data_IF_529117545575
#
_entry.id   IF_529117545575
#
_cell.length_a   1.000
_cell.length_b   1.000
_cell.length_c   1.000
_cell.angle_alpha   90.00
_cell.angle_beta   90.00
_cell.angle_gamma   90.00
#
_symmetry.space_group_name_H-M   'P 1'
#
loop_
_entity.id
_entity.type
_entity.pdbx_description
1 polymer ?
#
# COMPACT_ATOMS: atom_id res chain seq x y z
N UNK A 1 -62.52 -53.03 30.54
CA UNK A 1 -63.60 -53.34 29.30
C UNK A 1 -63.20 -51.60 29.04
N UNK A 2 -62.93 -51.62 27.79
CA UNK A 2 -62.79 -51.77 26.81
C UNK A 2 -61.56 -50.87 25.99
N UNK A 3 -61.07 -51.42 25.05
CA UNK A 3 -59.80 -51.13 23.91
C UNK A 3 -59.85 -49.78 23.70
N UNK A 4 -58.72 -49.01 23.96
CA UNK A 4 -58.14 -48.03 22.95
C UNK A 4 -57.12 -48.23 22.34
N UNK A 5 -57.39 -48.36 21.59
CA UNK A 5 -56.16 -49.25 20.08
C UNK A 5 -55.92 -47.50 19.67
N UNK A 6 -54.40 -47.44 19.60
CA UNK A 6 -53.42 -46.79 19.33
C UNK A 6 -53.02 -47.19 17.67
N UNK A 7 -53.78 -45.70 17.02
CA UNK A 7 -53.81 -45.56 15.74
C UNK A 7 -52.29 -45.24 16.16
N UNK A 8 -51.55 -45.48 15.10
CA UNK A 8 -50.17 -45.22 14.67
C UNK A 8 -50.14 -44.69 13.40
N UNK A 9 -50.23 -43.29 13.44
CA UNK A 9 -50.21 -42.14 12.11
C UNK A 9 -48.81 -42.58 11.68
N UNK A 10 -49.33 -43.02 10.60
CA UNK A 10 -48.16 -42.99 9.37
C UNK A 10 -47.42 -41.37 8.76
N UNK A 11 -46.33 -41.78 9.14
CA UNK A 11 -45.60 -40.02 8.21
C UNK A 11 -46.43 -39.97 6.66
N UNK A 12 -46.69 -38.83 7.08
CA UNK A 12 -47.23 -37.68 5.91
C UNK A 12 -46.11 -38.33 4.63
N UNK A 13 -46.45 -38.91 3.58
CA UNK A 13 -45.87 -39.42 2.43
C UNK A 13 -46.19 -37.96 1.60
N UNK A 14 -46.45 -37.00 1.87
CA UNK A 14 -46.91 -35.68 0.88
C UNK A 14 -46.38 -34.67 0.62
N UNK A 15 -44.54 -34.97 1.46
CA UNK A 15 -43.62 -34.06 1.65
C UNK A 15 -42.27 -34.45 0.90
N UNK A 16 -42.01 -35.36 0.28
CA UNK A 16 -41.41 -35.76 -0.50
C UNK A 16 -40.71 -35.64 -2.03
N UNK A 17 -39.73 -34.62 -2.06
CA UNK A 17 -39.69 -34.16 -3.08
C UNK A 17 -40.09 -35.06 -4.18
N UNK A 18 -40.52 -34.44 -5.45
CA UNK A 18 -40.48 -35.41 -6.68
C UNK A 18 -39.19 -36.10 -6.78
N UNK A 19 -39.03 -37.26 -6.94
CA UNK A 19 -37.97 -38.18 -7.22
C UNK A 19 -37.45 -37.68 -8.78
N UNK A 20 -36.45 -37.32 -9.00
CA UNK A 20 -36.87 -36.84 -10.77
C UNK A 20 -35.91 -38.30 -11.42
N UNK A 21 -36.94 -39.00 -12.48
CA UNK A 21 -36.07 -39.25 -13.04
C UNK A 21 -34.73 -39.39 -13.66
N UNK A 22 -33.76 -39.67 -13.33
CA UNK A 22 -32.56 -40.01 -14.05
C UNK A 22 -32.96 -40.36 -15.67
N UNK A 23 -32.67 -39.47 -16.23
CA UNK A 23 -32.22 -39.92 -17.73
C UNK A 23 -31.06 -40.43 -17.83
N UNK A 24 -31.34 -41.50 -18.20
CA UNK A 24 -30.19 -42.39 -18.60
C UNK A 24 -28.98 -41.51 -19.67
N UNK A 25 -28.88 -40.94 -20.07
CA UNK A 25 -28.06 -40.10 -21.46
C UNK A 25 -27.06 -39.33 -20.64
N UNK A 26 -27.80 -38.50 -19.19
CA UNK A 26 -26.77 -37.80 -18.43
C UNK A 26 -25.95 -38.50 -17.67
N UNK A 27 -26.22 -40.04 -17.31
CA UNK A 27 -24.94 -41.13 -17.26
C UNK A 27 -24.15 -41.33 -18.16
N UNK A 28 -23.94 -41.00 -19.48
CA UNK A 28 -22.92 -41.34 -20.28
C UNK A 28 -22.74 -40.27 -20.47
N UNK A 29 -22.77 -38.84 -20.35
CA UNK A 29 -22.14 -37.90 -21.54
C UNK A 29 -21.49 -36.83 -20.25
N UNK A 30 -22.23 -36.51 -18.97
CA UNK A 30 -21.77 -35.95 -18.11
C UNK A 30 -20.33 -35.98 -17.33
N UNK A 31 -19.15 -35.42 -17.42
CA UNK A 31 -18.21 -35.46 -16.84
C UNK A 31 -18.24 -35.71 -15.38
N UNK A 32 -17.10 -36.60 -14.42
CA UNK A 32 -17.29 -37.00 -13.08
C UNK A 32 -17.30 -35.64 -12.35
N UNK A 33 -17.12 -34.43 -12.50
CA UNK A 33 -16.96 -33.40 -12.28
C UNK A 33 -18.59 -32.99 -12.01
N UNK A 34 -19.84 -32.65 -12.68
CA UNK A 34 -20.45 -32.52 -13.08
C UNK A 34 -21.66 -33.49 -12.34
N UNK A 35 -21.41 -34.56 -11.51
CA UNK A 35 -22.13 -35.50 -10.71
C UNK A 35 -22.36 -34.72 -9.86
N UNK A 36 -23.50 -33.65 -9.53
CA UNK A 36 -24.27 -32.92 -8.35
C UNK A 36 -23.98 -33.74 -6.74
N UNK A 37 -22.82 -33.68 -6.16
CA UNK A 37 -23.04 -34.85 -5.15
C UNK A 37 -24.31 -33.75 -3.96
N UNK A 38 -24.75 -34.56 -3.49
CA UNK A 38 -25.71 -33.69 -2.55
C UNK A 38 -24.71 -33.36 -1.68
N UNK A 39 -25.25 -31.81 -1.43
CA UNK A 39 -24.41 -31.28 0.02
C UNK A 39 -24.39 -32.23 1.04
N UNK A 40 -23.22 -32.43 1.93
CA UNK A 40 -23.28 -33.18 3.08
C UNK A 40 -24.24 -32.42 4.03
N UNK A 41 -25.11 -33.09 4.40
CA UNK A 41 -26.59 -32.42 5.40
C UNK A 41 -25.09 -31.75 6.49
N UNK A 42 -25.33 -30.33 6.68
CA UNK A 42 -24.82 -29.15 8.03
C UNK A 42 -25.05 -29.78 9.25
N UNK A 43 -24.11 -30.65 9.39
CA UNK A 43 -24.07 -31.00 10.82
C UNK A 43 -23.97 -29.83 12.17
N UNK A 44 -25.56 -29.51 12.02
CA UNK A 44 -25.19 -27.95 13.39
C UNK A 44 -24.48 -28.31 14.17
N UNK A 45 -23.23 -27.50 14.43
CA UNK A 45 -22.28 -27.61 15.57
C UNK A 45 -22.77 -26.74 16.41
N UNK A 46 -22.69 -27.24 18.03
CA UNK A 46 -22.87 -26.55 19.09
C UNK A 46 -22.47 -25.12 18.89
N UNK A 47 -23.27 -24.48 18.97
CA UNK A 47 -22.51 -22.43 19.36
C UNK A 47 -21.10 -22.10 19.86
N UNK A 48 -20.85 -23.18 20.81
CA UNK A 48 -19.72 -22.44 21.43
C UNK A 48 -18.61 -23.11 20.41
N UNK A 49 -18.45 -24.08 19.69
CA UNK A 49 -17.53 -23.99 18.56
C UNK A 49 -17.83 -23.53 17.40
N UNK A 50 -18.46 -23.03 16.93
CA UNK A 50 -18.87 -22.18 16.03
C UNK A 50 -18.06 -20.61 16.47
N UNK A 51 -18.50 -19.99 17.81
CA UNK A 51 -18.29 -19.21 18.45
C UNK A 51 -16.82 -18.78 18.33
N UNK A 52 -15.77 -20.50 18.46
CA UNK A 52 -14.73 -20.51 18.74
C UNK A 52 -13.97 -20.59 17.14
N UNK A 53 -14.53 -21.49 15.69
CA UNK A 53 -14.56 -21.32 14.96
C UNK A 53 -14.06 -19.80 14.20
N UNK A 54 -15.28 -18.54 14.49
CA UNK A 54 -15.29 -17.32 14.11
C UNK A 54 -14.54 -16.70 14.82
N UNK A 55 -14.37 -16.74 16.04
CA UNK A 55 -12.96 -16.26 16.39
C UNK A 55 -11.65 -16.24 16.30
N UNK A 56 -11.68 -17.55 16.20
CA UNK A 56 -9.64 -18.05 15.43
C UNK A 56 -9.63 -18.08 14.17
N UNK A 57 -10.83 -17.48 13.19
CA UNK A 57 -10.86 -17.02 11.97
C UNK A 57 -10.63 -15.14 11.82
N UNK A 58 -11.21 -14.40 12.61
CA UNK A 58 -11.49 -13.40 12.97
C UNK A 58 -9.79 -12.54 13.57
N UNK A 59 -8.79 -13.56 14.08
CA UNK A 59 -7.85 -13.43 15.01
C UNK A 59 -6.88 -13.67 13.84
N UNK A 60 -6.99 -14.84 13.05
CA UNK A 60 -5.82 -14.69 11.89
C UNK A 60 -6.26 -14.03 10.56
N UNK A 61 -7.47 -13.67 10.63
CA UNK A 61 -7.33 -12.40 9.77
C UNK A 61 -6.47 -10.70 9.90
N UNK A 62 -6.91 -10.69 11.80
CA UNK A 62 -6.30 -9.45 11.97
C UNK A 62 -4.50 -9.80 12.55
N UNK A 63 -4.40 -10.49 12.41
CA UNK A 63 -2.93 -11.08 12.53
C UNK A 63 -2.03 -10.96 11.07
N UNK A 64 -2.78 -11.49 9.77
CA UNK A 64 -2.29 -11.24 8.79
C UNK A 64 -2.82 -9.56 8.12
N UNK A 65 -3.85 -9.34 8.34
CA UNK A 65 -4.15 -7.91 8.43
C UNK A 65 -2.55 -6.89 8.35
N UNK A 66 -2.62 -6.90 10.05
CA UNK A 66 -1.49 -6.31 10.98
C UNK A 66 0.01 -6.69 9.99
N UNK A 67 0.00 -7.84 9.88
CA UNK A 67 1.60 -8.44 9.19
C UNK A 67 1.82 -7.81 7.85
N UNK A 68 0.71 -7.45 6.76
CA UNK A 68 0.69 -6.72 6.03
C UNK A 68 0.42 -4.89 5.65
N UNK A 69 0.11 -4.61 6.87
CA UNK A 69 0.06 -3.08 7.41
C UNK A 69 1.80 -2.46 7.34
N UNK A 70 2.55 -3.99 8.16
CA UNK A 70 4.10 -3.23 8.99
C UNK A 70 4.94 -3.69 7.57
N UNK A 71 4.72 -4.96 7.03
CA UNK A 71 5.81 -5.04 5.83
C UNK A 71 5.10 -4.24 4.22
N UNK A 72 3.93 -4.66 4.19
CA UNK A 72 3.62 -4.47 2.72
C UNK A 72 2.82 -3.36 2.04
N UNK A 73 2.44 -2.29 2.70
CA UNK A 73 2.11 -1.17 2.87
C UNK A 73 1.57 -0.63 3.98
N UNK A 74 1.82 1.01 3.03
CA UNK A 74 0.83 1.87 4.85
C UNK A 74 0.30 2.97 3.77
N UNK A 75 -0.75 3.60 4.59
CA UNK A 75 -1.53 4.01 4.06
C UNK A 75 -1.13 5.76 5.33
N UNK A 76 -0.84 6.66 4.23
CA UNK A 76 -0.04 7.89 4.73
C UNK A 76 -1.29 8.83 4.70
N UNK A 77 -1.58 9.85 5.41
CA UNK A 77 -2.01 11.43 5.02
C UNK A 77 -0.91 12.65 4.95
N UNK A 78 -1.38 12.95 4.01
CA UNK A 78 -0.39 13.97 2.92
C UNK A 78 -0.91 15.03 4.15
N UNK A 79 0.51 16.10 4.63
CA UNK A 79 0.64 17.01 5.91
C UNK A 79 1.07 18.02 5.14
N UNK A 80 0.60 19.20 4.88
CA UNK A 80 1.29 20.55 4.06
C UNK A 80 1.36 20.27 2.49
N UNK A 81 1.71 21.51 2.13
CA UNK A 81 1.66 21.71 0.71
C UNK A 81 3.12 21.98 -0.13
N UNK A 82 4.12 20.83 0.61
CA UNK A 82 5.41 20.85 0.05
C UNK A 82 5.72 19.46 -1.66
N UNK A 83 4.84 19.04 -2.03
CA UNK A 83 4.66 18.46 -2.95
C UNK A 83 3.63 18.46 -3.83
N UNK A 84 2.96 19.89 -3.68
CA UNK A 84 2.03 20.43 -4.58
C UNK A 84 2.87 20.78 -6.02
N UNK A 85 2.07 20.84 -6.92
CA UNK A 85 0.66 20.15 -7.18
C UNK A 85 0.62 18.47 -7.49
N UNK A 86 1.21 17.81 -6.83
CA UNK A 86 1.22 16.19 -7.10
C UNK A 86 0.55 15.91 -6.45
N UNK A 87 0.60 15.91 -4.82
CA UNK A 87 -0.03 15.83 -3.57
C UNK A 87 -0.65 17.24 -2.90
N UNK A 88 -1.84 17.34 -2.36
CA UNK A 88 -2.60 18.18 -1.92
C UNK A 88 -2.61 17.63 -0.07
N UNK A 89 -2.55 18.64 0.52
CA UNK A 89 -2.86 18.54 2.03
C UNK A 89 -4.21 17.91 2.35
N UNK A 90 -3.89 16.83 3.39
CA UNK A 90 -5.28 15.82 3.49
C UNK A 90 -5.48 14.55 2.95
N UNK A 91 -4.98 14.56 1.74
CA UNK A 91 -4.82 13.29 0.40
C UNK A 91 -4.29 11.83 1.42
N UNK A 92 -4.69 10.94 1.11
CA UNK A 92 -4.60 9.42 1.80
C UNK A 92 -3.76 9.04 0.67
N UNK A 93 -2.46 8.59 0.80
CA UNK A 93 -1.48 7.92 -0.77
C UNK A 93 -1.33 6.26 -0.16
N UNK A 94 -1.46 5.82 -0.67
CA UNK A 94 -0.35 4.54 -1.00
C UNK A 94 0.81 4.16 -0.71
N UNK A 95 1.70 3.82 0.06
CA UNK A 95 2.98 3.85 -0.01
C UNK A 95 3.55 2.25 0.01
N UNK A 96 3.69 1.51 -1.13
CA UNK A 96 4.62 0.61 -0.90
C UNK A 96 5.79 -0.03 -0.50
N UNK A 97 6.03 -0.53 0.64
CA UNK A 97 7.68 -0.92 1.05
C UNK A 97 7.90 -1.97 0.51
N UNK A 98 7.57 -2.72 -0.12
CA UNK A 98 7.88 -3.97 -1.06
C UNK A 98 8.63 -3.66 -2.06
N UNK A 99 8.97 -2.50 -3.02
CA UNK A 99 9.74 -1.75 -3.70
C UNK A 99 11.02 -1.73 -3.52
N UNK A 100 11.46 -1.09 -2.64
CA UNK A 100 12.62 -0.64 -1.90
C UNK A 100 12.51 -0.24 -0.38
N UNK A 101 11.39 -0.41 0.39
CA UNK A 101 11.35 0.00 1.58
C UNK A 101 12.45 -0.58 2.53
N UNK A 102 12.49 -0.42 3.63
CA UNK A 102 13.06 -0.55 5.11
C UNK A 102 12.47 -1.06 5.80
N UNK A 103 12.36 -2.35 5.89
CA UNK A 103 11.54 -2.98 7.21
C UNK A 103 12.40 -3.16 8.50
N UNK A 104 11.79 -3.19 10.22
CA UNK A 104 11.94 -4.16 11.05
C UNK A 104 11.92 -5.15 10.96
N UNK A 105 12.56 -6.21 11.19
CA UNK A 105 11.57 -7.61 11.12
C UNK A 105 12.47 -8.07 12.69
N UNK A 106 11.45 -8.10 13.61
CA UNK A 106 12.14 -8.44 14.92
C UNK A 106 10.75 -8.58 16.08
N UNK A 107 10.76 -9.25 17.31
CA UNK A 107 10.40 -9.51 18.22
C UNK A 107 9.60 -8.04 18.70
N UNK A 108 8.57 -7.40 18.77
CA UNK A 108 8.75 -6.26 19.15
C UNK A 108 8.23 -6.10 20.96
N UNK A 109 9.29 -5.42 21.44
CA UNK A 109 9.62 -4.82 22.64
C UNK A 109 10.72 -5.55 23.37
N UNK A 110 11.33 -6.38 22.61
CA UNK A 110 12.10 -7.30 23.01
C UNK A 110 14.00 -6.43 22.39
N UNK A 111 13.65 -5.73 21.67
CA UNK A 111 14.93 -4.90 21.05
C UNK A 111 15.53 -6.17 20.05
N UNK A 112 15.02 -7.14 19.87
CA UNK A 112 15.98 -8.12 19.44
C UNK A 112 15.26 -7.80 17.76
N UNK A 113 15.87 -7.69 16.78
CA UNK A 113 15.40 -7.65 15.57
C UNK A 113 16.38 -6.88 14.68
N UNK A 114 16.44 -7.08 13.28
CA UNK A 114 17.24 -6.10 12.18
C UNK A 114 16.19 -5.51 11.38
N UNK A 115 16.82 -4.16 10.78
CA UNK A 115 16.36 -3.59 9.69
C UNK A 115 17.10 -4.57 8.34
N UNK A 116 15.82 -4.74 7.44
CA UNK A 116 16.10 -5.55 6.26
C UNK A 116 15.32 -4.20 5.17
N UNK A 117 16.61 -4.40 4.00
CA UNK A 117 15.57 -3.74 2.78
C UNK A 117 15.23 -4.39 1.86
N UNK A 118 14.22 -4.37 1.28
CA UNK A 118 13.69 -5.01 0.27
C UNK A 118 12.95 -4.84 -1.35
N UNK A 119 13.42 -5.28 -1.77
CA UNK A 119 13.18 -4.93 -3.30
C UNK A 119 14.24 -4.25 -3.89
N UNK A 120 14.03 -3.30 -4.97
CA UNK A 120 14.93 -2.63 -5.32
C UNK A 120 15.74 -1.67 -5.05
N UNK A 121 16.75 -0.82 -5.89
CA UNK A 121 17.09 0.38 -5.76
C UNK A 121 16.58 1.56 -5.85
N UNK A 122 15.96 3.01 -5.01
CA UNK A 122 15.36 3.83 -5.90
C UNK A 122 15.64 4.59 -6.77
N UNK A 123 14.50 4.53 -7.70
CA UNK A 123 15.28 5.67 -9.19
C UNK A 123 14.73 6.78 -8.95
N UNK A 124 15.27 7.74 -9.97
CA UNK A 124 15.15 8.74 -9.98
C UNK A 124 13.52 9.35 -10.40
N UNK A 125 13.10 10.51 -9.39
CA UNK A 125 11.86 10.82 -9.62
C UNK A 125 10.99 10.16 -9.25
N UNK A 126 11.19 8.82 -8.59
CA UNK A 126 10.41 8.15 -7.42
C UNK A 126 9.99 9.18 -6.50
N UNK A 127 8.26 9.34 -6.24
CA UNK A 127 7.69 9.86 -5.02
C UNK A 127 8.15 8.81 -3.93
N UNK A 128 8.98 9.30 -2.64
CA UNK A 128 9.05 8.62 -1.96
C UNK A 128 9.01 9.07 0.03
N UNK A 129 8.39 8.32 0.98
CA UNK A 129 8.26 8.57 1.89
C UNK A 129 9.43 8.20 2.78
N UNK A 130 9.71 9.40 3.18
CA UNK A 130 11.42 9.50 4.11
C UNK A 130 11.42 10.11 5.25
N UNK A 131 11.83 9.72 6.27
CA UNK A 131 11.84 10.25 7.44
C UNK A 131 13.78 10.64 7.87
N UNK A 132 13.43 12.32 8.77
CA UNK A 132 14.48 12.89 8.50
C UNK A 132 14.93 12.33 10.04
N UNK A 133 16.07 11.97 11.07
CA UNK A 133 16.50 11.28 11.77
C UNK A 133 16.38 12.67 13.11
N UNK A 134 16.59 14.40 12.62
CA UNK A 134 16.21 14.90 14.02
C UNK A 134 15.52 15.59 13.55
N UNK A 135 13.89 15.25 13.10
CA UNK A 135 12.85 15.97 13.76
C UNK A 135 11.90 14.52 13.81
N UNK A 136 11.65 15.11 15.32
CA UNK A 136 10.64 14.39 15.96
C UNK A 136 9.22 14.91 16.19
N UNK A 137 8.33 14.20 16.26
CA UNK A 137 6.91 14.76 16.49
C UNK A 137 7.08 15.03 18.17
N UNK A 138 5.52 15.75 18.63
CA UNK A 138 5.42 15.88 20.21
C UNK A 138 5.53 14.19 20.99
N UNK A 139 5.41 13.45 20.69
CA UNK A 139 5.51 12.33 21.04
C UNK A 139 6.87 11.34 21.14
N UNK A 140 7.89 11.70 20.19
CA UNK A 140 9.03 11.65 19.66
C UNK A 140 9.22 10.30 19.36
N UNK A 141 8.19 10.76 18.16
CA UNK A 141 8.07 9.70 17.02
C UNK A 141 8.91 10.41 15.34
N UNK A 142 9.18 9.73 14.92
CA UNK A 142 10.09 10.02 13.28
C UNK A 142 9.13 10.90 12.51
N UNK A 143 8.99 11.97 12.38
CA UNK A 143 8.30 12.81 11.28
C UNK A 143 8.57 12.41 9.87
N UNK A 144 7.22 11.49 9.14
CA UNK A 144 7.39 11.32 7.67
C UNK A 144 6.95 12.65 6.84
N UNK A 145 8.23 12.84 5.83
CA UNK A 145 8.07 13.08 4.58
C UNK A 145 7.80 12.45 3.56
N UNK A 146 7.16 13.60 2.47
CA UNK A 146 7.33 13.36 1.42
C UNK A 146 7.95 14.33 0.18
N UNK A 147 8.61 13.27 -0.38
CA UNK A 147 9.40 14.12 -1.17
C UNK A 147 9.67 13.51 -2.42
N UNK A 148 10.10 14.29 -3.37
CA UNK A 148 10.54 13.60 -4.83
C UNK A 148 12.25 12.98 -4.65
N UNK A 149 12.42 12.14 -5.56
CA UNK A 149 14.40 11.64 -5.60
C UNK A 149 14.95 12.14 -6.81
N UNK A 150 15.44 13.52 -6.39
CA UNK A 150 16.40 13.91 -7.74
C UNK A 150 17.56 13.46 -7.74
N UNK A 151 18.47 12.81 -6.80
CA UNK A 151 20.09 12.78 -7.21
C UNK A 151 19.92 11.40 -6.94
N UNK A 152 20.87 10.73 -7.47
CA UNK A 152 21.28 8.91 -6.52
C UNK A 152 22.81 9.63 -6.01
N UNK A 153 23.06 8.17 -5.90
CA UNK A 153 24.30 8.46 -5.25
C UNK A 153 25.39 8.66 -6.28
N UNK A 154 26.49 9.57 -5.80
CA UNK A 154 26.88 9.59 -6.86
C UNK A 154 27.04 11.09 -7.95
N UNK A 155 25.56 11.47 -8.12
CA UNK A 155 25.31 12.42 -8.86
C UNK A 155 25.59 13.84 -8.39
N UNK A 156 25.84 14.58 -9.29
CA UNK A 156 26.11 15.83 -9.06
C UNK A 156 24.70 17.04 -9.76
N UNK A 157 23.99 17.35 -8.26
CA UNK A 157 22.54 18.09 -8.23
C UNK A 157 22.90 19.72 -8.45
N UNK A 158 22.20 20.10 -9.49
CA UNK A 158 22.04 21.64 -9.26
C UNK A 158 21.13 22.56 -9.69
N UNK A 159 20.65 23.36 -9.46
CA UNK A 159 19.25 24.29 -9.82
C UNK A 159 20.17 25.17 -10.45
N UNK A 160 19.77 26.10 -11.86
CA UNK A 160 20.17 27.03 -12.58
C UNK A 160 18.90 27.71 -13.41
N UNK A 161 19.10 29.39 -13.17
CA UNK A 161 17.82 29.57 -14.19
C UNK A 161 16.52 28.63 -13.56
N UNK A 162 16.27 28.48 -12.37
CA UNK A 162 14.94 27.26 -12.12
C UNK A 162 14.65 25.75 -12.53
N UNK A 163 15.99 25.64 -13.54
CA UNK A 163 15.87 24.23 -13.79
C UNK A 163 16.86 23.54 -13.31
N UNK A 164 16.19 22.06 -13.07
CA UNK A 164 17.11 20.94 -12.31
C UNK A 164 17.95 20.70 -13.68
N UNK A 165 19.29 20.25 -13.11
CA UNK A 165 20.23 19.53 -14.02
C UNK A 165 21.23 18.43 -13.12
N UNK A 166 21.21 17.48 -13.47
CA UNK A 166 21.76 16.25 -12.90
C UNK A 166 23.42 16.12 -13.99
N UNK A 167 24.41 15.88 -12.84
CA UNK A 167 25.83 16.07 -13.80
C UNK A 167 25.66 16.90 -15.57
N UNK A 168 25.33 17.76 -15.06
CA UNK A 168 25.41 18.53 -15.87
C UNK A 168 24.44 18.54 -17.24
N UNK A 169 23.67 17.17 -17.17
CA UNK A 169 22.42 17.62 -18.20
C UNK A 169 20.94 18.16 -17.53
N UNK A 170 20.43 19.13 -18.56
CA UNK A 170 18.98 19.69 -17.83
C UNK A 170 18.05 18.54 -17.72
N UNK A 171 16.83 18.65 -17.17
CA UNK A 171 15.60 17.61 -16.46
C UNK A 171 14.59 18.32 -17.07
N UNK A 172 13.23 17.83 -17.70
CA UNK A 172 12.52 18.67 -17.91
C UNK A 172 11.27 18.22 -16.56
N UNK A 173 10.76 19.17 -16.17
CA UNK A 173 10.05 18.56 -14.46
C UNK A 173 8.73 18.98 -15.22
N UNK A 174 7.76 18.13 -15.42
CA UNK A 174 6.25 18.58 -16.08
C UNK A 174 5.54 18.28 -14.57
N UNK A 175 5.69 18.15 -13.77
CA UNK A 175 4.85 17.80 -12.41
C UNK A 175 5.27 18.98 -11.48
N UNK A 176 6.10 19.83 -12.03
CA UNK A 176 6.06 21.41 -10.99
C UNK A 176 4.98 21.99 -11.46
N UNK A 177 4.22 23.13 -10.76
CA UNK A 177 3.67 24.06 -10.89
C UNK A 177 4.48 25.33 -11.53
N UNK A 178 5.45 25.85 -10.77
CA UNK A 178 6.37 26.81 -10.33
C UNK A 178 7.88 26.13 -10.49
N UNK A 179 8.72 27.11 -11.35
CA UNK A 179 10.38 27.14 -11.19
C UNK A 179 10.47 27.38 -10.11
N UNK A 180 12.36 26.59 -9.43
CA UNK A 180 12.59 27.42 -8.92
C UNK A 180 13.06 28.44 -8.37
N UNK A 181 12.65 29.31 -7.68
CA UNK A 181 13.08 30.87 -7.62
C UNK A 181 14.50 30.87 -7.58
N UNK A 182 15.53 30.05 -6.58
CA UNK A 182 16.50 30.07 -5.83
C UNK A 182 17.17 29.18 -6.83
N UNK A 183 18.41 29.62 -7.33
CA UNK A 183 19.53 28.69 -7.58
C UNK A 183 20.26 27.60 -6.43
N UNK A 184 21.01 26.28 -6.45
CA UNK A 184 21.17 25.83 -5.70
C UNK A 184 22.80 24.74 -6.28
N UNK A 185 23.51 24.67 -5.83
CA UNK A 185 24.73 23.68 -5.76
C UNK A 185 25.83 24.29 -6.59
N UNK A 186 26.21 23.40 -7.55
CA UNK A 186 26.32 22.53 -7.88
C UNK A 186 26.63 21.60 -6.34
N UNK A 187 25.99 19.96 -6.04
CA UNK A 187 26.08 19.72 -4.85
C UNK A 187 26.25 18.30 -5.55
N UNK A 188 27.34 17.52 -4.56
CA UNK A 188 27.66 16.14 -5.26
C UNK A 188 26.79 15.30 -4.18
N UNK A 189 26.35 14.22 -4.68
CA UNK A 189 25.57 13.64 -3.41
C UNK A 189 26.77 12.02 -3.24
N UNK A 190 26.90 12.43 -1.90
CA UNK A 190 28.07 11.05 -1.40
C UNK A 190 26.80 9.55 -1.39
N UNK A 191 28.08 8.61 -1.80
CA UNK A 191 27.89 7.53 -1.24
C UNK A 191 26.59 6.97 -0.62
N UNK A 192 25.64 6.04 -1.11
CA UNK A 192 24.73 5.32 -0.24
C UNK A 192 23.76 6.55 0.36
N UNK A 193 23.51 7.74 -0.14
CA UNK A 193 22.91 8.89 0.23
C UNK A 193 21.88 9.20 -0.96
N UNK A 194 21.00 9.81 -0.71
CA UNK A 194 19.63 10.33 -1.92
C UNK A 194 19.66 11.63 -1.75
N UNK A 195 19.42 12.35 -2.74
CA UNK A 195 18.86 13.66 -2.85
C UNK A 195 17.57 13.85 -3.01
N UNK A 196 16.80 14.50 -2.24
CA UNK A 196 15.20 14.45 -2.64
C UNK A 196 15.06 15.81 -2.50
N UNK A 197 14.40 16.65 -3.14
CA UNK A 197 12.96 17.50 -3.75
C UNK A 197 11.60 17.41 -3.36
N UNK A 198 10.84 18.71 -2.70
CA UNK A 198 9.28 19.01 -2.88
C UNK A 198 9.50 19.75 -4.23
N UNK A 199 8.14 19.21 -4.80
CA UNK A 199 7.51 19.45 -5.74
C UNK A 199 7.27 20.84 -5.71
N UNK A 200 6.84 21.83 -5.13
CA UNK A 200 6.33 23.15 -4.88
C UNK A 200 7.94 23.52 -4.30
N UNK A 201 8.68 23.57 -5.43
CA UNK A 201 10.30 24.14 -4.75
C UNK A 201 10.65 25.27 -4.14
N UNK A 202 9.40 26.24 -4.26
CA UNK A 202 9.30 27.51 -3.07
C UNK A 202 8.83 27.61 -1.85
N UNK A 203 8.19 26.47 -1.87
CA UNK A 203 7.75 25.83 -0.43
C UNK A 203 8.18 24.45 0.14
N UNK A 204 9.39 23.87 0.04
CA UNK A 204 9.63 22.70 0.64
C UNK A 204 10.73 22.45 1.22
N UNK A 205 10.89 22.24 2.97
CA UNK A 205 11.99 21.96 3.23
C UNK A 205 12.34 20.83 3.17
N UNK A 206 13.38 20.44 2.72
CA UNK A 206 13.82 19.65 1.41
C UNK A 206 15.56 19.11 1.52
N UNK A 207 16.08 18.40 0.68
CA UNK A 207 17.89 17.89 0.68
C UNK A 207 18.58 19.57 0.30
N UNK A 208 17.83 20.63 -0.12
CA UNK A 208 18.79 21.82 -0.38
C UNK A 208 18.86 22.28 1.02
N UNK A 209 18.32 22.12 1.96
CA UNK A 209 18.39 22.52 3.64
C UNK A 209 18.70 21.61 4.33
N UNK A 210 17.91 20.37 4.50
CA UNK A 210 18.62 19.59 5.77
C UNK A 210 19.66 18.42 4.88
N UNK A 211 19.76 18.30 4.04
CA UNK A 211 20.91 17.83 3.68
C UNK A 211 20.29 15.94 3.05
N UNK A 212 21.05 15.37 2.08
CA UNK A 212 20.72 14.51 1.71
C UNK A 212 20.40 13.39 2.85
N UNK A 213 19.35 12.10 2.43
CA UNK A 213 18.74 11.54 2.96
C UNK A 213 19.35 9.67 2.92
N UNK A 214 19.33 8.60 3.77
CA UNK A 214 20.31 7.77 3.80
C UNK A 214 19.36 6.66 3.26
N UNK A 215 19.63 5.32 2.49
CA UNK A 215 18.95 4.18 2.42
C UNK A 215 17.41 3.71 3.41
N UNK A 216 18.08 3.82 4.57
CA UNK A 216 17.12 3.41 5.53
C UNK A 216 16.46 4.66 5.94
N UNK A 217 16.35 5.96 5.61
CA UNK A 217 15.29 6.81 5.89
C UNK A 217 14.32 6.74 5.10
N UNK A 218 14.50 5.82 3.98
CA UNK A 218 13.35 5.74 2.92
C UNK A 218 12.38 4.48 3.43
N UNK A 219 11.01 4.87 3.45
CA UNK A 219 9.71 4.23 4.41
C UNK A 219 9.32 3.27 3.32
N UNK A 220 9.53 3.94 2.36
CA UNK A 220 8.75 3.21 1.01
C UNK A 220 8.00 3.94 -0.25
N UNK A 221 7.59 3.54 -1.55
CA UNK A 221 7.33 4.84 -2.74
C UNK A 221 5.81 4.90 -2.63
N UNK A 222 5.46 5.76 -2.99
CA UNK A 222 4.01 6.38 -3.18
C UNK A 222 3.44 6.02 -4.27
N UNK A 223 2.86 4.97 -4.47
CA UNK A 223 2.02 4.51 -5.45
C UNK A 223 0.53 5.17 -5.76
N UNK A 224 -0.04 5.36 -5.75
CA UNK A 224 -1.38 6.23 -5.68
C UNK A 224 -1.72 6.80 -4.60
N UNK A 225 -2.66 8.32 -5.43
CA UNK A 225 -3.83 8.81 -3.99
C UNK A 225 -5.27 7.37 -3.56
N UNK A 226 -5.37 7.00 -2.64
CA UNK A 226 -6.45 6.16 -2.50
C UNK A 226 -8.04 7.57 -2.18
N UNK A 227 -8.15 8.54 -1.50
CA UNK A 227 -9.04 9.20 -1.21
C UNK A 227 -8.29 10.80 -1.47
N UNK A 228 -9.05 11.60 -1.98
CA UNK A 228 -9.02 13.11 -1.75
C UNK A 228 -9.97 13.53 -0.54
N UNK A 229 -9.34 14.78 -0.15
CA UNK A 229 -10.36 15.59 0.94
C UNK A 229 -11.10 16.99 0.32
N UNK A 230 -10.42 17.02 -0.74
CA UNK A 230 -10.78 18.36 -1.60
C UNK A 230 -11.28 17.68 -2.96
N UNK A 231 -12.45 17.69 -3.50
CA UNK A 231 -12.51 18.08 -5.26
C UNK A 231 -11.69 18.88 -5.75
N UNK A 232 -10.35 18.50 -6.43
CA UNK A 232 -9.53 19.59 -6.83
C UNK A 232 -10.48 19.79 -8.36
N UNK A 233 -10.91 21.10 -8.47
CA UNK A 233 -11.15 21.90 -9.73
C UNK A 233 -10.33 21.64 -11.06
N UNK A 234 -8.83 21.31 -10.55
CA UNK A 234 -7.67 20.62 -11.66
C UNK A 234 -7.38 19.69 -11.87
N UNK A 235 -7.55 19.55 -13.03
CA UNK A 235 -7.71 18.01 -13.75
C UNK A 235 -6.30 17.57 -13.55
N UNK A 236 -6.09 16.80 -12.24
CA UNK A 236 -4.70 15.73 -11.99
C UNK A 236 -4.89 15.37 -13.12
N UNK A 237 -3.28 15.13 -13.65
CA UNK A 237 -3.03 14.36 -14.53
C UNK A 237 -2.80 12.79 -13.58
N UNK A 238 -3.18 12.12 -13.38
CA UNK A 238 -2.98 10.83 -13.46
C UNK A 238 -1.79 10.38 -13.26
N UNK A 239 -0.39 10.70 -14.73
CA UNK A 239 0.86 10.71 -14.55
C UNK A 239 1.65 11.84 -13.31
N UNK A 240 0.99 12.76 -12.39
CA UNK A 240 2.01 13.25 -11.80
C UNK A 240 3.25 12.21 -11.12
N UNK A 241 2.44 10.70 -10.62
CA UNK A 241 2.87 10.15 -9.43
C UNK A 241 3.63 9.04 -10.95
N UNK A 242 3.97 9.30 -12.27
CA UNK A 242 4.74 8.46 -12.68
C UNK A 242 5.99 9.03 -13.26
N UNK A 243 7.15 8.48 -13.12
CA UNK A 243 8.39 9.07 -13.50
C UNK A 243 8.31 9.46 -15.13
N UNK A 244 8.53 11.06 -15.53
CA UNK A 244 8.63 11.44 -16.79
C UNK A 244 9.08 10.65 -17.61
N UNK A 245 8.65 10.38 -18.57
CA UNK A 245 9.35 9.34 -19.94
C UNK A 245 11.00 10.05 -20.39
N UNK A 246 11.94 10.23 -19.69
CA UNK A 246 12.98 10.72 -19.76
C UNK A 246 13.69 10.11 -21.27
N UNK A 247 12.95 9.73 -22.28
CA UNK A 247 13.09 8.46 -23.30
C UNK A 247 12.74 9.97 -24.54
N UNK A 248 12.62 11.56 -24.23
CA UNK A 248 12.59 12.24 -25.74
C UNK A 248 13.78 13.10 -25.80
#
# INVERSE_FOLDING_TARGET
MSDLEKVKAKPDEANQPPKMKKDPWIKKYAPSWWVFQPRPEKIKKPFKQELCEWGSTLLVALILASLCHAYVFQLVRVDGNSMYPTLHDGEFMYVSKLDYGSSFFGVPFTGIGSYFTVGGEPERFDVVVCNYPNRLDDHGSRLNFVKRLVGLPGDTVAIRGGFLYVNGVKYDEPFLAEYCAEDFGPYTVPAGYYFVMGDNRNNSNDSRATGPITRDMIVGEVKGIIWRSTPSSLDYEEGALRRPDLRK
#
